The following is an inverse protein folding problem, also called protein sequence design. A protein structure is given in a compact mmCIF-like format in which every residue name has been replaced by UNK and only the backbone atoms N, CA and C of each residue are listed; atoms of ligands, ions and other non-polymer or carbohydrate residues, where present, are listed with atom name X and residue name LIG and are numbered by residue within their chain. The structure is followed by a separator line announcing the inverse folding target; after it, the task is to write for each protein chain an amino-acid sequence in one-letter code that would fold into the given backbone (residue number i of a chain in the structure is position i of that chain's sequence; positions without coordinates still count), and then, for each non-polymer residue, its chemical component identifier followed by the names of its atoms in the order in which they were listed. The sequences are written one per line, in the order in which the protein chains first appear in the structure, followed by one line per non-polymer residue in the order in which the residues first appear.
data_IF_848183630231
#
_entry.id   IF_848183630231
#
_cell.length_a   1.000
_cell.length_b   1.000
_cell.length_c   1.000
_cell.angle_alpha   90.00
_cell.angle_beta   90.00
_cell.angle_gamma   90.00
#
_symmetry.space_group_name_H-M   'P 1'
#
loop_
_entity.id
_entity.type
_entity.pdbx_description
1 polymer ?
#
# COMPACT_ATOMS: atom_id res chain seq x y z
N UNK A 1 -8.38 21.40 -33.64
CA UNK A 1 -7.20 21.00 -33.89
C UNK A 1 -7.40 19.36 -33.29
N UNK A 2 -7.48 18.45 -34.27
CA UNK A 2 -7.69 16.99 -33.67
C UNK A 2 -6.40 15.79 -32.10
N UNK A 3 -6.93 16.20 -31.05
CA UNK A 3 -6.27 15.74 -30.47
C UNK A 3 -5.30 14.17 -31.06
N UNK A 4 -3.86 14.50 -31.31
CA UNK A 4 -3.38 12.99 -31.73
C UNK A 4 -3.87 12.29 -30.29
N UNK A 5 -4.38 10.81 -30.52
CA UNK A 5 -4.33 10.08 -29.87
C UNK A 5 -3.19 9.31 -29.41
N UNK A 6 -2.56 9.87 -28.24
CA UNK A 6 -1.34 9.37 -27.68
C UNK A 6 -1.93 7.80 -26.96
N UNK A 7 -0.47 7.26 -27.81
CA UNK A 7 -0.61 5.43 -27.27
C UNK A 7 -0.47 5.66 -25.84
N UNK A 8 -1.15 4.85 -25.26
CA UNK A 8 -0.52 4.26 -23.64
C UNK A 8 0.64 3.94 -23.43
N UNK A 9 1.62 4.29 -22.52
CA UNK A 9 2.87 3.57 -21.55
C UNK A 9 2.78 2.86 -21.14
N UNK A 10 3.53 2.14 -20.34
CA UNK A 10 3.88 1.17 -19.62
C UNK A 10 5.14 1.39 -18.69
N UNK A 11 5.08 0.83 -17.24
CA UNK A 11 6.13 0.83 -16.70
C UNK A 11 6.21 -0.33 -15.80
N UNK A 12 7.52 -0.73 -16.24
CA UNK A 12 8.28 -2.12 -15.78
C UNK A 12 8.69 -1.98 -14.53
N UNK A 13 8.79 -2.21 -13.10
CA UNK A 13 9.78 -1.78 -11.74
C UNK A 13 10.14 -3.14 -11.06
N UNK A 14 11.48 -2.92 -11.26
CA UNK A 14 11.92 -3.64 -10.35
C UNK A 14 12.50 -3.76 -9.20
N UNK A 15 11.97 -4.29 -7.95
CA UNK A 15 13.07 -4.08 -6.45
C UNK A 15 13.64 -5.15 -6.11
N UNK A 16 15.11 -4.84 -5.92
CA UNK A 16 16.14 -5.92 -5.10
C UNK A 16 16.51 -5.55 -3.57
N UNK A 17 16.82 -5.96 -2.99
CA UNK A 17 17.27 -5.85 -1.36
C UNK A 17 19.17 -5.86 -1.90
N UNK A 18 19.97 -5.23 -1.04
CA UNK A 18 21.00 -4.83 -1.22
C UNK A 18 22.04 -6.27 -1.07
N UNK A 19 21.33 -7.40 -1.29
CA UNK A 19 22.08 -8.61 -1.89
C UNK A 19 21.72 -9.08 -3.14
N UNK A 20 20.58 -8.17 -3.67
CA UNK A 20 20.30 -8.94 -4.89
C UNK A 20 19.28 -9.74 -4.64
N UNK A 21 18.46 -9.78 -3.77
CA UNK A 21 17.55 -11.28 -3.47
C UNK A 21 16.03 -10.00 -4.34
N UNK A 22 15.31 -10.49 -4.57
CA UNK A 22 13.82 -9.63 -4.96
C UNK A 22 13.24 -9.30 -3.96
N UNK A 23 12.56 -8.64 -3.69
CA UNK A 23 11.92 -7.90 -2.76
C UNK A 23 9.90 -7.95 -3.07
N UNK A 24 9.33 -8.72 -2.56
CA UNK A 24 7.98 -9.08 -2.87
C UNK A 24 7.72 -7.94 -1.54
N UNK A 25 5.93 -7.49 -2.16
CA UNK A 25 5.67 -6.87 -1.55
C UNK A 25 5.29 -5.02 -1.38
N UNK A 26 7.11 -4.57 -2.12
CA UNK A 26 7.02 -3.61 -2.09
C UNK A 26 5.72 -2.49 -3.20
N UNK A 27 5.60 -1.69 -2.33
CA UNK A 27 4.52 -0.27 -2.52
C UNK A 27 4.95 0.15 -3.51
N UNK A 28 4.35 0.75 -4.49
CA UNK A 28 5.25 0.95 -6.19
C UNK A 28 3.70 2.45 -6.72
N UNK A 29 4.41 3.42 -6.67
CA UNK A 29 3.64 4.73 -7.07
C UNK A 29 4.03 5.60 -8.03
N UNK A 30 3.30 5.45 -9.28
CA UNK A 30 3.64 6.16 -10.14
C UNK A 30 3.27 7.72 -10.23
N UNK A 31 3.56 8.74 -9.81
CA UNK A 31 3.08 10.19 -9.47
C UNK A 31 3.46 11.12 -11.02
N UNK A 32 2.54 11.14 -11.35
CA UNK A 32 2.75 11.96 -13.05
C UNK A 32 2.94 13.82 -12.24
N UNK A 33 4.19 13.70 -13.18
CA UNK A 33 4.52 15.79 -12.66
C UNK A 33 3.74 16.65 -12.89
N UNK A 34 2.64 16.45 -13.63
CA UNK A 34 1.65 17.36 -13.95
C UNK A 34 0.49 16.84 -13.33
N UNK A 35 0.51 16.45 -11.86
CA UNK A 35 -0.40 15.89 -11.32
C UNK A 35 -1.47 14.92 -11.72
N UNK A 36 -2.18 14.15 -10.49
CA UNK A 36 -2.96 12.50 -11.13
C UNK A 36 -4.76 13.28 -11.71
N UNK A 37 -4.47 12.51 -12.12
CA UNK A 37 -6.31 12.54 -12.62
C UNK A 37 -7.58 12.26 -11.67
N UNK A 38 -8.28 13.05 -11.84
CA UNK A 38 -9.31 12.69 -10.40
C UNK A 38 -9.76 11.51 -10.25
N UNK A 39 -9.88 10.72 -9.01
CA UNK A 39 -10.25 9.43 -8.55
C UNK A 39 -11.36 8.88 -8.95
N UNK A 40 -11.27 7.38 -9.67
CA UNK A 40 -12.67 6.82 -9.74
C UNK A 40 -13.64 7.13 -9.05
N UNK A 41 -14.69 7.06 -8.96
CA UNK A 41 -15.90 7.16 -8.66
C UNK A 41 -16.05 5.46 -8.21
N UNK A 42 -16.71 5.55 -6.90
CA UNK A 42 -17.01 4.05 -6.15
C UNK A 42 -15.86 2.86 -6.21
N UNK A 43 -14.73 2.89 -6.12
CA UNK A 43 -13.33 2.56 -5.45
C UNK A 43 -13.72 1.84 -4.12
N UNK A 44 -13.18 0.36 -3.61
CA UNK A 44 -14.00 -0.42 -2.85
C UNK A 44 -12.28 -1.42 -2.82
N UNK A 45 -12.25 -1.56 -1.88
CA UNK A 45 -10.77 -2.74 -1.33
C UNK A 45 -10.96 -3.28 0.01
N UNK A 46 -10.53 -3.90 0.72
CA UNK A 46 -10.96 -4.93 1.60
C UNK A 46 -9.74 -4.77 2.76
N UNK A 47 -9.54 -4.62 3.77
CA UNK A 47 -8.35 -5.08 4.77
C UNK A 47 -9.14 -6.11 6.06
N UNK A 48 -9.18 -7.08 5.80
CA UNK A 48 -9.51 -8.51 6.68
C UNK A 48 -8.70 -8.29 7.98
N UNK A 49 -9.07 -9.17 8.99
CA UNK A 49 -8.56 -9.32 10.30
C UNK A 49 -8.69 -10.74 10.43
N UNK A 50 -7.51 -11.69 10.26
CA UNK A 50 -7.11 -12.76 10.14
C UNK A 50 -5.86 -13.45 10.63
N UNK A 51 -5.92 -14.32 11.87
CA UNK A 51 -4.69 -14.96 12.69
C UNK A 51 -4.32 -13.56 13.89
N UNK A 52 -4.87 -12.94 14.16
CA UNK A 52 -4.63 -11.97 14.61
C UNK A 52 -3.73 -10.93 13.83
N UNK A 53 -3.96 -10.61 12.73
CA UNK A 53 -3.00 -9.74 11.76
C UNK A 53 -3.98 -9.01 10.59
N UNK A 54 -3.41 -8.19 10.55
CA UNK A 54 -4.27 -7.24 9.08
C UNK A 54 -3.73 -7.85 7.94
N UNK A 55 -5.06 -8.37 7.02
CA UNK A 55 -4.37 -8.87 6.21
C UNK A 55 -5.50 -8.28 4.69
N UNK A 56 -4.40 -7.64 3.54
CA UNK A 56 -3.03 -7.76 3.58
C UNK A 56 -2.59 -7.09 4.65
N UNK A 57 -1.03 -7.19 5.38
CA UNK A 57 -0.49 -5.75 6.06
C UNK A 57 -0.36 -5.13 5.85
N UNK A 58 -0.25 -4.67 4.03
CA UNK A 58 -0.24 -3.66 3.58
C UNK A 58 -1.05 -3.15 2.46
N UNK A 59 -1.82 -2.47 2.29
CA UNK A 59 -2.81 -2.36 1.27
C UNK A 59 -2.53 -0.86 0.71
N UNK A 60 -2.27 -0.64 -0.43
CA UNK A 60 -2.75 0.47 -1.53
C UNK A 60 -3.55 0.94 -1.91
N UNK A 61 -4.02 2.21 -1.86
CA UNK A 61 -5.37 3.07 -2.51
C UNK A 61 -5.32 3.92 -3.23
N UNK A 62 -6.34 4.28 -3.93
CA UNK A 62 -6.29 5.39 -4.53
C UNK A 62 -7.53 6.45 -3.30
N UNK A 63 -7.30 7.97 -3.55
CA UNK A 63 -7.82 8.72 -2.85
C UNK A 63 -9.34 8.88 -2.92
N UNK A 64 -10.20 8.30 -1.91
CA UNK A 64 -11.78 7.95 -2.23
C UNK A 64 -12.22 7.04 -2.42
N UNK A 65 -10.81 5.97 -2.28
CA UNK A 65 -11.31 4.54 -1.85
C UNK A 65 -12.04 4.06 -0.71
N UNK A 66 -13.32 3.21 -0.58
CA UNK A 66 -13.84 2.54 0.25
C UNK A 66 -13.68 1.92 0.76
N UNK A 67 -12.88 1.27 2.32
CA UNK A 67 -12.30 -0.31 2.52
C UNK A 67 -13.08 -0.70 3.35
N UNK A 68 -13.13 -1.63 3.40
CA UNK A 68 -14.12 -2.45 4.01
C UNK A 68 -12.66 -3.66 5.41
N UNK A 69 -13.67 -3.28 6.66
CA UNK A 69 -12.52 -4.24 7.66
C UNK A 69 -13.66 -5.60 7.91
N UNK A 70 -13.70 -6.59 7.64
CA UNK A 70 -14.00 -7.90 8.13
C UNK A 70 -13.27 -8.33 8.85
N UNK A 71 -13.84 -9.03 10.10
CA UNK A 71 -12.82 -10.03 10.96
C UNK A 71 -13.45 -11.51 10.51
N UNK A 72 -12.63 -11.66 10.22
CA UNK A 72 -12.40 -13.70 9.85
C UNK A 72 -12.10 -14.47 11.04
N UNK A 73 -11.74 -13.57 12.26
CA UNK A 73 -10.85 -14.32 13.31
C UNK A 73 -12.22 -14.88 14.35
N UNK A 74 -12.57 -15.48 15.20
CA UNK A 74 -12.96 -16.07 16.23
C UNK A 74 -13.32 -14.98 17.16
N UNK A 75 -12.37 -14.22 17.65
CA UNK A 75 -11.85 -13.20 18.55
C UNK A 75 -12.68 -11.81 18.30
N UNK A 76 -12.67 -11.18 18.56
CA UNK A 76 -13.27 -9.75 18.60
C UNK A 76 -12.25 -8.89 18.14
N UNK A 77 -11.90 -7.66 17.36
CA UNK A 77 -10.82 -6.82 17.34
C UNK A 77 -11.65 -5.15 17.19
N UNK A 78 -10.56 -4.28 17.30
CA UNK A 78 -11.10 -2.84 16.90
C UNK A 78 -9.88 -2.90 15.61
N UNK A 79 -10.20 -1.66 15.42
CA UNK A 79 -9.72 -1.18 14.15
C UNK A 79 -9.28 0.39 14.34
N UNK A 80 -8.28 1.16 14.86
CA UNK A 80 -8.32 2.47 15.28
C UNK A 80 -6.54 2.97 14.07
N UNK A 81 -7.11 4.35 13.67
CA UNK A 81 -5.70 5.20 13.50
C UNK A 81 -5.67 6.41 13.55
N UNK A 82 -4.81 7.10 14.09
CA UNK A 82 -4.42 8.19 13.93
C UNK A 82 -3.37 8.86 13.61
N UNK A 83 -3.38 8.07 12.43
CA UNK A 83 -2.70 9.09 10.77
C UNK A 83 -3.40 10.20 10.37
N UNK A 84 -2.35 12.01 10.27
CA UNK A 84 -3.03 12.76 9.99
C UNK A 84 -3.86 12.33 8.55
N UNK A 85 -3.56 11.52 8.03
CA UNK A 85 -4.11 10.54 6.38
C UNK A 85 -5.40 10.44 6.79
N UNK A 86 -5.69 9.77 7.86
CA UNK A 86 -6.81 9.24 8.14
C UNK A 86 -7.21 8.73 9.49
N UNK A 87 -7.72 9.58 10.76
CA UNK A 87 -8.31 8.92 11.43
C UNK A 87 -9.06 8.66 12.26
N UNK A 88 -9.14 7.62 12.84
CA UNK A 88 -10.79 6.84 12.75
C UNK A 88 -10.71 5.93 14.21
N UNK A 89 -11.73 5.18 14.74
CA UNK A 89 -11.96 4.11 15.31
C UNK A 89 -13.23 3.34 15.06
N UNK A 90 -13.33 2.34 14.61
CA UNK A 90 -14.08 0.94 14.46
C UNK A 90 -14.29 1.20 16.15
N UNK A 91 -15.62 0.33 16.62
CA UNK A 91 -15.51 -0.19 18.16
C UNK A 91 -15.33 -1.65 17.79
N UNK A 92 -15.09 -2.29 19.07
CA UNK A 92 -14.85 -3.82 18.84
C UNK A 92 -16.17 -4.50 18.58
N UNK A 93 -16.02 -5.72 17.88
CA UNK A 93 -16.36 -6.12 17.02
C UNK A 93 -15.96 -7.53 16.23
N UNK A 94 -16.72 -8.33 16.15
CA UNK A 94 -16.63 -9.78 15.31
C UNK A 94 -17.25 -9.81 14.01
N UNK A 95 -17.03 -10.89 13.56
CA UNK A 95 -17.89 -10.98 12.09
C UNK A 95 -17.67 -9.84 11.15
N UNK A 96 -18.93 -9.31 10.36
CA UNK A 96 -19.16 -8.44 9.45
C UNK A 96 -18.50 -7.32 10.30
N UNK A 97 -17.98 -6.53 9.38
CA UNK A 97 -17.61 -4.91 9.56
C UNK A 97 -18.41 -4.11 9.89
N UNK A 98 -18.20 -2.74 10.31
CA UNK A 98 -18.93 -1.47 10.26
C UNK A 98 -19.09 -1.05 8.76
N UNK A 99 -19.47 0.05 8.91
CA UNK A 99 -20.25 0.78 6.87
C UNK A 99 -18.60 1.10 6.82
N UNK A 100 -17.84 1.12 5.73
CA UNK A 100 -16.60 1.22 5.13
C UNK A 100 -16.03 2.37 5.55
N UNK A 101 -14.78 2.29 6.18
CA UNK A 101 -14.25 3.35 6.29
C UNK A 101 -13.41 4.26 5.00
N UNK A 102 -13.88 5.45 4.35
CA UNK A 102 -13.54 6.16 3.00
C UNK A 102 -12.17 7.07 3.00
N UNK A 103 -11.29 6.74 2.67
CA UNK A 103 -10.02 7.12 2.56
C UNK A 103 -9.63 8.19 1.74
N UNK A 104 -10.13 9.63 2.01
CA UNK A 104 -10.06 10.99 1.57
C UNK A 104 -8.99 11.74 1.44
N UNK A 105 -7.52 11.23 1.80
CA UNK A 105 -6.41 12.21 1.92
C UNK A 105 -5.46 11.56 1.95
N UNK A 106 -4.49 12.07 0.28
CA UNK A 106 -3.49 10.70 0.40
C UNK A 106 -2.61 11.04 1.76
N UNK A 107 -1.92 9.65 2.00
CA UNK A 107 -0.91 9.52 2.85
C UNK A 107 -0.42 8.29 3.71
N UNK A 108 0.55 8.11 4.43
CA UNK A 108 0.76 6.50 5.55
C UNK A 108 -0.55 6.77 6.53
N UNK A 109 -1.26 5.77 6.31
CA UNK A 109 -2.50 5.12 7.63
C UNK A 109 -1.94 4.31 8.01
N UNK A 110 -1.43 4.26 9.68
CA UNK A 110 -1.03 2.99 10.38
C UNK A 110 -2.63 2.43 11.12
N UNK A 111 -2.42 1.48 11.30
CA UNK A 111 -3.90 0.89 11.32
C UNK A 111 -3.59 0.15 13.14
N UNK A 112 -4.05 -0.10 13.76
CA UNK A 112 -3.63 -0.66 15.23
C UNK A 112 -5.04 -1.25 15.65
N UNK A 113 -4.81 -3.07 16.83
CA UNK A 113 -5.94 -2.78 17.56
C UNK A 113 -5.52 -2.69 18.89
N UNK A 114 -6.45 -2.37 19.37
CA UNK A 114 -6.52 -2.01 21.17
C UNK A 114 -6.49 -2.87 21.87
N UNK A 115 -6.64 -4.44 21.20
CA UNK A 115 -6.33 -5.68 22.34
C UNK A 115 -5.07 -6.52 22.52
N UNK A 116 -4.95 -6.11 20.85
CA UNK A 116 -3.49 -6.83 20.72
C UNK A 116 -2.51 -6.01 20.59
N UNK A 117 -1.60 -5.81 20.79
CA UNK A 117 -0.25 -4.79 20.37
C UNK A 117 0.23 -4.99 19.52
N UNK A 118 0.48 -6.42 19.00
CA UNK A 118 1.52 -6.79 17.86
C UNK A 118 0.86 -6.54 16.61
N UNK A 119 -0.96 -6.25 16.60
CA UNK A 119 -1.83 -6.10 15.49
C UNK A 119 -1.67 -4.80 14.84
N UNK A 120 -0.50 -4.70 13.85
CA UNK A 120 0.16 -3.57 13.60
C UNK A 120 -0.63 -3.62 11.53
N UNK A 121 -0.74 -2.68 10.66
CA UNK A 121 -1.46 -3.08 9.47
C UNK A 121 -1.28 -1.43 8.43
N UNK A 122 -0.78 -1.15 7.57
CA UNK A 122 -0.68 -0.20 7.05
C UNK A 122 -1.63 0.07 5.77
N UNK A 123 -2.00 1.94 5.39
CA UNK A 123 -2.95 1.95 4.23
C UNK A 123 -1.87 3.22 3.71
N UNK A 124 -1.18 2.82 2.44
CA UNK A 124 -1.08 3.97 2.07
C UNK A 124 -1.84 4.57 0.71
N UNK A 125 -2.45 6.09 0.91
CA UNK A 125 -3.08 6.36 0.08
C UNK A 125 -2.85 7.56 -0.93
N UNK A 126 -3.19 6.83 -2.01
CA UNK A 126 -2.15 7.99 -3.29
C UNK A 126 -3.58 8.72 -3.92
N UNK A 127 -3.41 9.70 -4.75
CA UNK A 127 -4.24 10.00 -5.37
C UNK A 127 -3.85 9.59 -6.75
N UNK A 128 -2.28 9.03 -7.34
CA UNK A 128 -2.35 8.31 -8.49
C UNK A 128 -2.62 7.71 -8.90
N UNK A 129 -3.62 6.66 -9.66
CA UNK A 129 -4.33 5.42 -10.61
C UNK A 129 -2.94 4.31 -11.08
N UNK A 130 -1.53 4.77 -11.01
CA UNK A 130 -0.94 3.95 -11.28
C UNK A 130 -0.10 3.70 -9.97
N UNK A 131 -0.11 2.41 -9.34
CA UNK A 131 -0.06 2.09 -8.09
C UNK A 131 0.32 0.14 -7.87
N UNK A 132 0.56 -0.31 -7.13
CA UNK A 132 0.55 -1.89 -6.94
C UNK A 132 1.73 -2.31 -6.10
N UNK A 133 1.70 -3.55 -5.63
CA UNK A 133 2.80 -4.38 -5.11
C UNK A 133 4.03 -4.95 -6.27
N UNK A 134 4.86 -5.35 -5.59
CA UNK A 134 5.75 -6.08 -6.36
C UNK A 134 5.31 -7.39 -5.82
N UNK A 135 5.65 -8.72 -6.87
CA UNK A 135 5.39 -9.95 -6.48
C UNK A 135 6.71 -10.56 -5.96
N UNK A 136 6.09 -11.65 -5.86
CA UNK A 136 7.11 -12.60 -5.09
C UNK A 136 9.11 -12.69 -6.00
N UNK A 137 9.06 -11.81 -7.15
CA UNK A 137 9.87 -11.80 -8.33
C UNK A 137 10.82 -10.67 -8.16
N UNK A 138 10.04 -9.61 -7.07
CA UNK A 138 10.50 -8.35 -7.08
C UNK A 138 9.64 -7.06 -8.11
N UNK A 139 9.04 -8.05 -9.06
CA UNK A 139 8.73 -7.06 -10.55
C UNK A 139 6.99 -6.38 -10.16
N UNK A 140 7.07 -5.68 -10.92
CA UNK A 140 5.61 -4.82 -11.18
C UNK A 140 5.42 -4.62 -12.40
N UNK A 141 4.15 -4.72 -13.08
CA UNK A 141 3.97 -3.81 -14.25
C UNK A 141 2.68 -2.95 -14.21
N UNK A 142 2.88 -1.25 -14.09
CA UNK A 142 2.23 -0.49 -14.20
C UNK A 142 1.78 -0.29 -16.14
N UNK A 143 0.49 -0.01 -16.28
CA UNK A 143 -0.07 -0.33 -17.53
C UNK A 143 -0.72 1.42 -17.68
N UNK A 144 -1.37 1.58 -19.00
CA UNK A 144 -2.03 2.81 -19.41
C UNK A 144 -1.38 3.78 -18.55
N UNK A 145 -0.28 4.42 -18.53
CA UNK A 145 0.42 5.31 -18.66
C UNK A 145 0.22 6.46 -19.29
N UNK A 146 -0.53 7.93 -18.95
CA UNK A 146 -0.29 8.62 -20.19
C UNK A 146 1.22 9.40 -20.41
N UNK A 147 1.61 9.47 -21.73
CA UNK A 147 3.02 9.84 -21.97
C UNK A 147 3.70 11.38 -20.91
N UNK A 148 4.92 11.42 -20.48
CA UNK A 148 5.29 12.25 -19.82
C UNK A 148 6.29 12.15 -18.33
N UNK A 149 6.50 12.70 -17.90
CA UNK A 149 7.24 12.80 -16.86
C UNK A 149 6.81 12.09 -15.26
N UNK A 150 7.16 11.41 -14.78
CA UNK A 150 6.82 10.87 -13.09
C UNK A 150 7.62 10.63 -12.36
N UNK A 151 7.59 11.07 -10.97
CA UNK A 151 8.03 10.35 -9.88
C UNK A 151 7.62 8.91 -9.71
N UNK A 152 8.61 7.69 -9.63
CA UNK A 152 8.23 6.98 -8.73
C UNK A 152 8.60 6.62 -7.56
N UNK A 153 7.63 5.81 -6.88
CA UNK A 153 8.36 6.12 -5.31
C UNK A 153 8.08 4.81 -4.87
N UNK A 154 9.08 4.17 -3.69
CA UNK A 154 8.94 3.35 -3.39
C UNK A 154 8.56 3.15 -1.59
N UNK A 155 8.07 2.37 -1.18
CA UNK A 155 7.79 2.03 0.29
C UNK A 155 7.31 0.71 0.50
N UNK A 156 8.29 0.07 1.76
CA UNK A 156 7.66 -1.05 2.11
C UNK A 156 7.22 -1.11 3.75
N UNK A 157 6.83 -2.04 4.73
CA UNK A 157 6.30 -2.14 5.88
C UNK A 157 7.77 -2.41 6.93
N UNK A 158 8.24 -3.24 6.06
CA UNK A 158 9.93 -3.12 6.80
C UNK A 158 11.04 -2.34 6.28
N UNK A 159 10.84 -1.10 5.95
CA UNK A 159 11.69 -0.09 5.36
C UNK A 159 11.67 0.72 6.40
N UNK A 160 13.02 1.17 7.01
CA UNK A 160 13.30 2.11 8.31
C UNK A 160 12.65 3.75 7.27
N UNK A 161 11.53 3.99 8.23
CA UNK A 161 10.89 5.29 8.08
C UNK A 161 11.99 6.34 8.18
N UNK A 162 12.96 6.28 9.18
CA UNK A 162 14.27 7.63 9.37
C UNK A 162 14.96 7.59 8.12
N UNK A 163 15.10 6.86 6.84
CA UNK A 163 15.63 7.05 6.08
C UNK A 163 14.63 7.80 4.46
N UNK A 164 15.56 8.44 3.83
CA UNK A 164 15.46 9.17 2.63
C UNK A 164 14.34 8.72 1.77
N UNK A 165 13.13 9.28 1.32
CA UNK A 165 11.88 8.57 0.60
C UNK A 165 13.04 7.34 -0.74
N UNK A 166 12.77 6.35 -0.76
CA UNK A 166 12.86 5.98 -1.87
C UNK A 166 12.23 6.50 -3.77
N UNK A 167 13.00 7.37 -4.46
CA UNK A 167 12.37 7.48 -5.17
C UNK A 167 13.07 7.84 -6.57
N UNK A 168 12.83 7.49 -7.68
CA UNK A 168 12.97 8.24 -9.23
C UNK A 168 12.27 8.56 -9.94
N UNK A 169 13.18 9.63 -11.01
CA UNK A 169 11.99 10.55 -11.69
C UNK A 169 12.65 9.41 -13.35
N UNK A 170 11.92 9.93 -13.93
CA UNK A 170 11.63 9.37 -15.29
C UNK A 170 10.53 9.60 -16.06
N UNK A 171 11.13 9.93 -17.48
CA UNK A 171 10.22 10.08 -18.70
C UNK A 171 9.56 8.58 -19.39
N UNK A 172 8.33 8.53 -19.74
CA UNK A 172 7.81 7.96 -20.27
C UNK A 172 7.19 8.47 -21.91
N UNK A 173 7.40 8.07 -23.29
CA UNK A 173 7.75 8.42 -24.50
C UNK A 173 6.29 7.94 -24.20
N UNK A 174 5.78 8.51 -25.79
CA UNK A 174 4.30 8.02 -26.12
C UNK A 174 4.51 6.18 -26.78
N UNK A 175 3.46 5.38 -26.53
CA UNK A 175 3.58 3.84 -26.65
C UNK A 175 4.47 3.28 -25.70
N UNK A 176 5.97 3.98 -24.95
CA UNK A 176 6.68 3.30 -24.74
C UNK A 176 6.86 2.52 -23.44
N UNK A 177 7.29 1.18 -23.40
CA UNK A 177 7.47 0.66 -21.83
C UNK A 177 9.02 1.44 -21.21
N UNK A 178 8.74 2.30 -20.04
CA UNK A 178 9.84 2.79 -19.17
C UNK A 178 10.15 1.71 -18.43
N UNK A 179 11.43 1.86 -17.59
CA UNK A 179 11.64 0.74 -16.44
C UNK A 179 12.26 1.70 -15.54
N UNK A 180 11.76 1.37 -14.12
CA UNK A 180 12.39 1.88 -13.16
C UNK A 180 13.05 0.35 -11.65
N UNK A 181 13.94 0.64 -11.68
CA UNK A 181 14.94 0.10 -10.65
C UNK A 181 15.40 0.60 -9.52
N UNK A 182 14.90 -0.06 -8.12
CA UNK A 182 15.46 -0.04 -7.04
C UNK A 182 16.10 -0.90 -6.97
N UNK A 183 17.06 -0.41 -5.72
CA UNK A 183 18.24 -1.10 -5.16
C UNK A 183 18.21 -0.64 -3.48
N UNK A 184 17.75 -1.54 -2.52
CA UNK A 184 17.71 -1.04 -1.53
C UNK A 184 19.21 -1.21 -0.54
N UNK A 185 19.55 0.16 0.00
CA UNK A 185 20.85 0.16 0.57
C UNK A 185 20.88 -0.30 2.26
N UNK A 186 19.68 -0.67 2.30
CA UNK A 186 20.11 -1.01 3.67
C UNK A 186 19.09 -2.26 3.80
N UNK A 187 19.09 -3.61 4.52
CA UNK A 187 18.30 -4.51 4.71
C UNK A 187 17.04 -4.34 5.58
N UNK A 188 15.91 -4.92 4.86
CA UNK A 188 14.71 -4.63 5.29
C UNK A 188 14.65 -4.75 6.81
N UNK A 189 13.98 -4.86 7.86
CA UNK A 189 14.12 -4.80 9.18
C UNK A 189 13.27 -6.04 9.48
N UNK A 190 13.05 -7.02 10.29
CA UNK A 190 12.38 -8.31 10.73
C UNK A 190 11.49 -7.97 10.42
N UNK A 191 10.48 -9.07 10.26
CA UNK A 191 8.89 -9.20 10.13
C UNK A 191 8.54 -8.88 11.96
N UNK A 192 7.54 -7.83 12.58
CA UNK A 192 7.34 -8.18 13.55
C UNK A 192 6.66 -9.66 14.22
N UNK A 193 7.33 -10.57 14.53
CA UNK A 193 6.97 -11.43 15.72
C UNK A 193 5.92 -11.54 16.35
N UNK A 194 4.74 -12.22 15.32
CA UNK A 194 3.27 -12.25 15.99
C UNK A 194 3.67 -12.99 17.40
N UNK A 195 3.76 -12.43 18.73
CA UNK A 195 4.45 -13.00 19.88
C UNK A 195 2.67 -13.90 20.07
N UNK A 196 1.54 -13.01 19.62
CA UNK A 196 0.03 -13.33 20.13
C UNK A 196 -0.62 -14.77 19.50
N UNK A 197 0.60 -15.58 18.46
CA UNK A 197 -0.03 -16.73 18.20
C UNK A 197 0.02 -18.17 18.72
N UNK A 198 0.97 -17.70 19.72
CA UNK A 198 1.41 -19.40 20.55
C UNK A 198 1.14 -18.54 21.62
N UNK A 199 0.01 -17.83 22.41
CA UNK A 199 -0.77 -17.71 24.09
C UNK A 199 -1.76 -18.74 23.71
N UNK A 200 -1.83 -19.65 24.51
CA UNK A 200 -2.98 -19.74 24.80
C UNK A 200 -3.79 -18.85 25.86
N UNK A 201 -5.13 -18.76 25.84
CA UNK A 201 -6.13 -18.28 26.52
C UNK A 201 -5.92 -18.09 27.87
N UNK A 202 -5.56 -19.13 28.08
CA UNK A 202 -5.12 -19.41 29.54
C UNK A 202 -3.62 -18.53 30.58
N UNK A 203 -3.15 -17.64 29.24
CA UNK A 203 -2.17 -16.83 29.82
C UNK A 203 -2.50 -15.56 30.35
N UNK A 204 -3.72 -15.23 30.12
CA UNK A 204 -4.34 -13.98 30.39
C UNK A 204 -5.40 -14.13 31.58
#
# INVERSE_FOLDING_TARGET
MPRLLQAAAALSVTVMSATGTPVQDAIIIAEPAQGSPPPRPGLKDVMDQRNLMFVPGALVVQTGTAVDFPNSDQVRHQVYSFSPAKTFQLALYAGKAHAPVVFDKPGLVTLGCNIHDSMLGYIYVTDSPWYGRTGADGTLQLRELAPGEYTVRLWHTLLDESGPQLQLRLALADGATGTARFRLRRPLKPPLLNHGADKKWEDY
#
